data_IF_618723635995
#
_entry.id   IF_618723635995
#
_cell.length_a   1.000
_cell.length_b   1.000
_cell.length_c   1.000
_cell.angle_alpha   90.00
_cell.angle_beta   90.00
_cell.angle_gamma   90.00
#
_symmetry.space_group_name_H-M   'P 1'
#
loop_
_entity.id
_entity.type
_entity.pdbx_description
1 polymer ?
#
# COMPACT_ATOMS: atom_id res chain seq x y z
N UNK A 1 3.50 -12.40 -7.69
CA UNK A 1 2.94 -11.39 -6.18
C UNK A 1 1.32 -11.06 -6.81
N UNK A 2 0.87 -11.00 -4.89
CA UNK A 2 -0.36 -10.99 -5.18
C UNK A 2 -0.52 -9.13 -5.44
N UNK A 3 -0.86 -8.78 -6.73
CA UNK A 3 -1.22 -7.82 -6.80
C UNK A 3 -2.68 -7.17 -5.77
N UNK A 4 -2.36 -6.52 -4.76
CA UNK A 4 -3.22 -5.55 -3.74
C UNK A 4 -4.60 -5.34 -4.31
N UNK A 5 -5.65 -6.16 -3.93
CA UNK A 5 -6.92 -5.25 -5.11
C UNK A 5 -7.42 -4.15 -4.13
N UNK A 6 -8.09 -3.63 -4.84
CA UNK A 6 -8.42 -2.15 -3.47
C UNK A 6 -9.72 -2.76 -2.99
N UNK A 7 -10.49 -4.04 -3.42
CA UNK A 7 -11.52 -4.52 -2.46
C UNK A 7 -10.86 -4.85 -1.36
N UNK A 8 -10.19 -5.56 -1.27
CA UNK A 8 -8.87 -6.36 -0.05
C UNK A 8 -8.61 -5.73 0.31
N UNK A 9 -8.21 -4.18 0.14
CA UNK A 9 -7.64 -3.11 1.01
C UNK A 9 -8.92 -2.73 1.86
N UNK A 10 -10.05 -2.58 1.42
CA UNK A 10 -11.10 -1.53 2.04
C UNK A 10 -11.61 -3.14 2.75
N UNK A 11 -11.56 -4.40 2.72
CA UNK A 11 -12.07 -4.96 3.97
C UNK A 11 -10.63 -4.89 5.00
N UNK A 12 -9.39 -5.23 4.92
CA UNK A 12 -8.67 -4.76 5.89
C UNK A 12 -9.30 -3.53 7.20
N UNK A 13 -8.62 -4.07 8.37
CA UNK A 13 -8.88 -2.68 9.23
C UNK A 13 -7.68 -1.68 9.41
N UNK A 14 -7.48 -0.76 9.88
CA UNK A 14 -6.96 0.39 9.98
C UNK A 14 -5.61 -0.14 10.58
N UNK A 15 -5.45 -1.07 11.16
CA UNK A 15 -4.18 -1.69 11.90
C UNK A 15 -3.52 -2.75 10.56
N UNK A 16 -4.53 -3.90 10.75
CA UNK A 16 -3.84 -4.06 9.28
C UNK A 16 -3.00 -3.66 8.01
N UNK A 17 -4.22 -2.50 6.99
CA UNK A 17 -3.44 -1.53 6.51
C UNK A 17 -2.36 -1.13 6.81
N UNK A 18 -1.69 -0.60 7.81
CA UNK A 18 -0.68 -0.04 8.69
C UNK A 18 0.32 -0.77 8.28
N UNK A 19 0.44 -2.14 9.21
CA UNK A 19 1.39 -3.39 8.70
C UNK A 19 1.58 -3.59 7.41
N UNK A 20 0.63 -3.93 6.73
CA UNK A 20 0.64 -3.84 5.29
C UNK A 20 1.38 -2.98 4.73
N UNK A 21 1.09 -1.54 4.97
CA UNK A 21 2.11 -0.47 4.51
C UNK A 21 3.58 -0.01 4.90
N UNK A 22 3.83 -0.62 6.36
CA UNK A 22 5.44 -0.92 6.41
C UNK A 22 5.81 -2.14 5.78
N UNK A 23 5.63 -3.73 5.64
CA UNK A 23 6.11 -4.39 5.21
C UNK A 23 6.32 -4.05 3.38
N UNK A 24 5.38 -3.16 2.97
CA UNK A 24 5.36 -3.01 0.88
C UNK A 24 6.89 -1.75 1.16
N UNK A 25 6.70 -1.30 2.11
CA UNK A 25 7.91 0.38 2.20
C UNK A 25 9.27 -0.60 2.51
N UNK A 26 9.27 -1.95 3.54
CA UNK A 26 10.42 -2.25 3.83
C UNK A 26 11.12 -3.00 2.74
N UNK A 27 9.99 -3.82 1.92
CA UNK A 27 10.35 -4.33 0.03
C UNK A 27 10.82 -3.36 -0.30
N UNK A 28 10.22 -2.28 -0.41
CA UNK A 28 10.40 -1.93 -1.70
C UNK A 28 11.91 -0.84 -1.50
N UNK A 29 12.27 -0.65 -0.33
CA UNK A 29 13.72 -0.93 0.13
C UNK A 29 14.52 -1.77 -0.48
N UNK A 30 14.46 -3.03 0.16
CA UNK A 30 14.91 -3.86 -0.17
C UNK A 30 15.51 -3.91 -1.65
N UNK A 31 14.25 -4.39 -2.83
CA UNK A 31 14.15 -3.87 -4.02
C UNK A 31 15.25 -2.89 -4.43
N UNK A 32 15.14 -1.59 -4.20
CA UNK A 32 15.94 -0.54 -4.62
C UNK A 32 17.59 -0.35 -4.28
N UNK A 33 17.76 -1.37 -3.11
CA UNK A 33 19.24 -1.64 -2.68
C UNK A 33 19.96 -2.54 -3.93
N UNK A 34 18.98 -3.71 -3.78
CA UNK A 34 19.25 -4.71 -4.61
C UNK A 34 19.35 -4.93 -6.38
N UNK A 35 18.70 -3.60 -6.71
CA UNK A 35 17.63 -3.46 -7.91
C UNK A 35 19.15 -1.91 -8.67
N UNK A 36 19.74 -2.12 -9.64
CA UNK A 36 20.71 -0.99 -10.49
C UNK A 36 19.99 -0.03 -10.87
N UNK A 37 18.43 -0.81 -11.39
CA UNK A 37 17.76 0.05 -12.34
C UNK A 37 16.36 -0.16 -11.48
N UNK A 38 15.16 0.79 -12.04
CA UNK A 38 14.03 0.40 -11.68
C UNK A 38 13.43 -0.75 -12.46
N UNK A 39 12.70 -1.74 -11.68
CA UNK A 39 12.45 -2.90 -12.55
C UNK A 39 10.56 -2.81 -12.03
N UNK A 40 10.36 -3.80 -13.16
CA UNK A 40 8.80 -4.32 -12.78
C UNK A 40 8.44 -4.24 -11.63
N UNK A 41 9.08 -5.28 -10.65
CA UNK A 41 8.22 -5.80 -9.41
C UNK A 41 8.31 -4.45 -8.44
N UNK A 42 9.66 -3.27 -8.60
CA UNK A 42 9.36 -2.25 -7.98
C UNK A 42 8.13 -1.56 -8.44
N UNK A 43 7.97 -1.26 -9.21
CA UNK A 43 6.81 -0.58 -9.84
C UNK A 43 5.28 -1.22 -9.24
N UNK A 44 5.38 -2.45 -9.32
CA UNK A 44 4.30 -3.30 -8.50
C UNK A 44 4.27 -2.52 -7.18
N UNK A 45 4.99 -3.03 -6.34
CA UNK A 45 5.32 -2.91 -5.45
C UNK A 45 4.93 -1.09 -4.91
N UNK A 46 5.47 -0.04 -5.25
CA UNK A 46 4.83 1.60 -5.44
C UNK A 46 3.46 1.48 -5.63
N UNK A 47 2.97 0.71 -6.55
CA UNK A 47 1.06 0.57 -6.86
C UNK A 47 0.73 0.24 -5.70
N UNK A 48 1.19 -0.95 -4.81
CA UNK A 48 0.52 -1.14 -3.50
C UNK A 48 0.45 -0.24 -2.90
N UNK A 49 1.37 0.25 -2.16
CA UNK A 49 1.42 1.39 -1.34
C UNK A 49 0.62 2.58 -1.84
N UNK A 50 0.38 2.94 -3.17
CA UNK A 50 -0.39 3.95 -3.42
C UNK A 50 -1.66 3.70 -3.25
N UNK A 51 -2.29 2.48 -3.75
CA UNK A 51 -3.38 2.07 -3.51
C UNK A 51 -4.33 2.00 -2.05
N UNK A 52 -3.15 1.70 -0.84
CA UNK A 52 -3.22 1.29 0.19
C UNK A 52 -3.57 3.43 0.87
N UNK A 53 -2.50 4.25 0.65
CA UNK A 53 -2.80 4.95 1.13
C UNK A 53 -4.01 5.93 0.66
N UNK A 54 -4.20 5.63 -0.70
CA UNK A 54 -5.51 6.00 -1.55
C UNK A 54 -6.74 5.91 -0.44
N UNK A 55 -6.69 4.35 -0.12
CA UNK A 55 -8.04 3.93 0.30
C UNK A 55 -8.00 4.60 2.45
N UNK A 56 -7.13 4.82 2.78
CA UNK A 56 -6.82 4.94 4.33
C UNK A 56 -7.18 6.64 4.18
N UNK A 57 -6.85 7.10 2.91
CA UNK A 57 -7.40 8.68 2.74
C UNK A 57 -8.54 9.05 3.19
N UNK A 58 -9.17 7.97 1.98
CA UNK A 58 -10.83 8.21 1.44
C UNK A 58 -11.43 7.66 3.13
N UNK A 59 -11.50 6.86 3.46
CA UNK A 59 -12.07 6.36 4.82
C UNK A 59 -11.86 7.52 5.93
N UNK A 60 -10.59 7.70 6.16
CA UNK A 60 -10.63 8.84 6.91
C UNK A 60 -11.52 9.93 7.20
N UNK A 61 -11.60 10.51 5.58
CA UNK A 61 -11.92 11.88 4.96
C UNK A 61 -13.90 11.35 5.67
N UNK A 62 -14.42 10.22 4.73
CA UNK A 62 -15.69 9.68 4.98
C UNK A 62 -16.09 9.39 6.39
N UNK A 63 -15.02 8.94 7.11
CA UNK A 63 -15.49 8.94 9.09
C UNK A 63 -15.19 10.65 9.46
N UNK A 64 -14.77 11.30 8.97
CA UNK A 64 -14.77 12.88 9.80
C UNK A 64 -15.99 13.15 9.07
N UNK A 65 -17.01 13.03 7.81
CA UNK A 65 -17.89 13.70 7.12
C UNK A 65 -19.06 13.06 8.28
N UNK A 66 -19.06 12.07 8.56
CA UNK A 66 -19.99 11.49 9.40
C UNK A 66 -19.94 11.56 10.84
N UNK A 67 -19.49 12.94 11.24
CA UNK A 67 -19.16 12.57 12.71
C UNK A 67 -19.89 14.12 13.12
#
# INVERSE_FOLDING_TARGET
MAILRSKDIRKMDEKNRKERLKDLRMELTKANVTAHKTNAKTKEIKRAIARILTITKAEKSAKVISK
#
